data_IF_275785633068
#
_entry.id   IF_275785633068
#
_cell.length_a   1.000
_cell.length_b   1.000
_cell.length_c   1.000
_cell.angle_alpha   90.00
_cell.angle_beta   90.00
_cell.angle_gamma   90.00
#
_symmetry.space_group_name_H-M   'P 1'
#
loop_
_entity.id
_entity.type
_entity.pdbx_description
1 polymer ?
#
# COMPACT_ATOMS: atom_id res chain seq x y z
N UNK A 1 -9.03 -15.00 19.95
CA UNK A 1 -10.34 -14.44 20.90
C UNK A 1 -11.45 -14.50 19.95
N UNK A 2 -11.33 -14.25 18.49
CA UNK A 2 -12.44 -14.33 17.34
C UNK A 2 -12.90 -15.54 17.20
N UNK A 3 -11.44 -16.77 16.82
CA UNK A 3 -12.03 -17.98 15.85
C UNK A 3 -13.02 -18.85 17.42
N UNK A 4 -12.46 -18.47 18.04
CA UNK A 4 -13.37 -19.79 19.40
C UNK A 4 -14.90 -19.42 19.77
N UNK A 5 -14.97 -17.85 19.63
CA UNK A 5 -16.61 -17.34 19.20
C UNK A 5 -17.54 -17.86 18.01
N UNK A 6 -16.46 -17.95 16.75
CA UNK A 6 -17.05 -18.99 15.93
C UNK A 6 -17.03 -20.06 15.82
N UNK A 7 -16.36 -20.89 16.31
CA UNK A 7 -16.46 -22.30 16.90
C UNK A 7 -18.05 -22.69 17.62
N UNK A 8 -18.03 -21.85 18.65
CA UNK A 8 -19.55 -22.09 19.14
C UNK A 8 -20.82 -21.59 18.69
N UNK A 9 -20.72 -20.68 17.60
CA UNK A 9 -21.90 -20.69 17.10
C UNK A 9 -21.95 -21.67 15.61
N UNK A 10 -20.90 -21.86 15.18
CA UNK A 10 -20.79 -23.14 13.75
C UNK A 10 -20.60 -24.47 14.57
N UNK A 11 -21.45 -25.12 14.91
CA UNK A 11 -21.03 -26.89 15.03
C UNK A 11 -20.75 -27.77 14.21
N UNK A 12 -20.84 -27.25 12.44
CA UNK A 12 -20.63 -28.04 11.64
C UNK A 12 -19.56 -27.50 11.19
N UNK A 13 -18.31 -28.26 10.75
CA UNK A 13 -16.89 -28.45 10.93
C UNK A 13 -16.68 -27.62 9.12
N UNK A 14 -17.12 -27.82 8.51
CA UNK A 14 -17.54 -27.26 6.86
C UNK A 14 -17.88 -25.75 7.18
N UNK A 15 -18.78 -25.37 7.72
CA UNK A 15 -18.85 -24.12 7.94
C UNK A 15 -17.94 -22.76 8.42
N UNK A 16 -17.69 -23.48 9.90
CA UNK A 16 -16.48 -22.45 10.47
C UNK A 16 -15.49 -22.57 9.51
N UNK A 17 -14.95 -23.52 8.45
CA UNK A 17 -14.13 -23.16 7.59
C UNK A 17 -14.22 -22.62 6.61
N UNK A 18 -15.42 -22.35 6.01
CA UNK A 18 -16.02 -21.06 5.23
C UNK A 18 -16.02 -19.69 5.92
N UNK A 19 -16.55 -19.77 7.10
CA UNK A 19 -16.71 -18.46 7.66
C UNK A 19 -15.60 -17.83 8.11
N UNK A 20 -14.02 -18.71 8.61
CA UNK A 20 -12.84 -18.35 8.46
C UNK A 20 -12.53 -17.62 7.13
N UNK A 21 -12.79 -18.07 6.04
CA UNK A 21 -11.84 -18.15 4.43
C UNK A 21 -12.58 -16.41 4.15
N UNK A 22 -14.17 -16.63 4.51
CA UNK A 22 -14.47 -15.22 4.33
C UNK A 22 -14.09 -13.76 4.81
N UNK A 23 -14.37 -14.39 6.38
CA UNK A 23 -13.23 -13.35 7.52
C UNK A 23 -12.05 -12.53 6.66
N UNK A 24 -11.04 -13.84 6.49
CA UNK A 24 -9.96 -13.65 5.99
C UNK A 24 -9.80 -12.81 4.34
N UNK A 25 -10.38 -13.32 3.65
CA UNK A 25 -10.07 -12.88 2.21
C UNK A 25 -11.15 -11.97 2.17
N UNK A 26 -12.53 -11.61 2.62
CA UNK A 26 -13.01 -10.55 2.32
C UNK A 26 -12.11 -8.99 2.54
N UNK A 27 -11.94 -8.55 3.62
CA UNK A 27 -11.20 -7.70 4.24
C UNK A 27 -9.95 -7.86 3.35
N UNK A 28 -9.22 -8.36 2.99
CA UNK A 28 -7.99 -8.51 2.22
C UNK A 28 -8.36 -8.00 0.63
N UNK A 29 -9.53 -8.09 0.54
CA UNK A 29 -9.94 -7.72 -1.55
C UNK A 29 -9.89 -6.24 -0.80
N UNK A 30 -10.75 -5.95 0.18
CA UNK A 30 -11.04 -4.56 0.29
C UNK A 30 -9.99 -3.87 0.96
N UNK A 31 -9.00 -4.34 1.40
CA UNK A 31 -7.72 -3.53 1.76
C UNK A 31 -6.84 -3.33 0.58
N UNK A 32 -6.91 -4.06 -0.14
CA UNK A 32 -6.29 -3.64 -1.70
C UNK A 32 -6.83 -2.78 -2.89
N UNK A 33 -8.11 -2.74 -2.74
CA UNK A 33 -8.25 -1.38 -3.60
C UNK A 33 -8.44 -0.23 -2.39
N UNK A 34 -8.58 -0.17 -1.34
CA UNK A 34 -8.71 1.21 -0.93
C UNK A 34 -7.25 1.56 -0.54
N UNK A 35 -6.12 0.68 -0.27
CA UNK A 35 -4.71 1.21 0.44
C UNK A 35 -3.92 1.40 -1.14
N UNK A 36 -3.70 2.46 -2.03
CA UNK A 36 -3.12 2.87 -3.12
C UNK A 36 -1.72 2.08 -2.28
N UNK A 37 -0.88 1.97 -3.36
CA UNK A 37 0.56 1.30 -2.87
C UNK A 37 1.28 1.96 -2.35
N UNK A 38 2.41 1.70 -2.11
CA UNK A 38 3.59 2.66 -1.05
C UNK A 38 4.49 3.83 -2.33
N UNK A 39 4.08 4.95 -1.88
CA UNK A 39 4.92 6.25 -2.58
C UNK A 39 6.41 5.05 -3.06
N UNK A 40 7.12 4.98 -2.02
CA UNK A 40 8.32 4.25 -2.09
C UNK A 40 8.54 3.24 -3.44
N UNK A 41 7.71 2.49 -3.27
CA UNK A 41 7.42 1.32 -4.26
C UNK A 41 7.00 1.50 -5.73
N UNK A 42 6.23 2.62 -5.96
CA UNK A 42 5.94 3.39 -7.01
C UNK A 42 7.23 4.08 -7.88
N UNK A 43 7.93 4.49 -6.63
CA UNK A 43 9.06 5.88 -7.39
C UNK A 43 10.31 4.79 -7.98
N UNK A 44 10.47 3.87 -7.54
CA UNK A 44 11.16 2.39 -7.77
C UNK A 44 10.97 1.92 -9.01
N UNK A 45 9.36 1.99 -8.92
CA UNK A 45 9.04 1.06 -10.09
C UNK A 45 8.77 1.83 -11.65
N UNK A 46 9.78 3.00 -11.66
CA UNK A 46 9.29 4.33 -12.72
C UNK A 46 8.06 4.75 -12.95
N UNK A 47 7.08 4.27 -11.82
CA UNK A 47 5.67 5.03 -11.80
C UNK A 47 5.89 6.80 -10.99
N UNK A 48 6.63 7.15 -11.43
CA UNK A 48 7.01 8.55 -10.83
C UNK A 48 5.34 9.28 -10.34
N UNK A 49 4.41 9.39 -11.48
CA UNK A 49 3.55 9.87 -11.66
C UNK A 49 2.21 9.61 -10.77
N UNK A 50 2.03 8.21 -10.36
CA UNK A 50 1.49 7.81 -9.13
C UNK A 50 1.71 7.91 -7.96
N UNK A 51 3.36 8.13 -7.80
CA UNK A 51 3.87 8.02 -6.67
C UNK A 51 3.25 9.37 -5.88
N UNK A 52 3.43 10.72 -7.09
CA UNK A 52 3.21 11.97 -6.18
C UNK A 52 1.89 12.14 -6.01
N UNK A 53 1.12 11.48 -6.70
CA UNK A 53 -0.42 11.44 -6.32
C UNK A 53 -0.37 10.93 -5.22
N UNK A 54 0.14 10.21 -4.62
CA UNK A 54 0.24 9.24 -3.42
C UNK A 54 0.55 10.55 -2.03
N UNK A 55 1.93 10.59 -2.37
CA UNK A 55 2.02 11.90 -1.86
C UNK A 55 1.75 13.09 -1.61
N UNK A 56 1.08 13.99 -2.60
CA UNK A 56 0.12 14.95 -2.42
C UNK A 56 -1.06 14.29 -1.66
N UNK A 57 -1.84 12.76 -1.35
CA UNK A 57 -2.97 12.31 -0.66
C UNK A 57 -2.30 12.42 0.41
N UNK A 58 -1.40 11.95 1.09
CA UNK A 58 -0.43 11.91 2.61
C UNK A 58 -0.01 13.50 3.12
N UNK A 59 -0.08 13.95 2.21
CA UNK A 59 0.57 15.69 2.54
C UNK A 59 -0.96 16.71 2.79
N UNK A 60 -1.83 16.19 1.82
CA UNK A 60 -3.08 16.61 2.45
C UNK A 60 -3.65 16.18 3.99
N UNK A 61 -3.85 14.73 3.63
CA UNK A 61 -4.00 14.61 4.80
C UNK A 61 -2.92 14.97 6.63
N UNK A 62 -1.97 14.85 6.14
CA UNK A 62 -0.41 15.12 7.39
C UNK A 62 -0.68 17.15 7.62
N UNK A 63 -1.45 18.03 6.89
CA UNK A 63 -2.00 19.46 6.51
C UNK A 63 -0.52 20.03 6.05
N UNK A 64 0.46 18.95 5.32
CA UNK A 64 2.02 19.71 4.62
C UNK A 64 0.93 19.68 3.36
N UNK A 65 2.39 20.66 2.68
CA UNK A 65 2.33 20.91 1.41
C UNK A 65 3.13 20.29 0.48
N UNK A 66 3.36 19.36 -0.70
CA UNK A 66 4.16 18.84 -1.16
C UNK A 66 4.84 19.87 -2.42
N UNK A 67 6.25 20.69 -1.57
CA UNK A 67 6.54 21.45 -2.58
C UNK A 67 7.32 21.14 -4.36
N UNK A 68 6.81 21.68 -5.24
CA UNK A 68 7.64 20.99 -6.65
C UNK A 68 8.94 21.30 -6.67
N UNK A 69 9.84 21.96 -5.57
CA UNK A 69 11.29 21.78 -5.78
C UNK A 69 12.11 20.26 -4.81
N UNK A 70 11.12 20.41 -4.14
CA UNK A 70 11.52 18.83 -3.05
C UNK A 70 11.53 18.14 -3.59
N UNK A 71 10.26 17.78 -4.92
CA UNK A 71 9.82 16.94 -5.77
C UNK A 71 11.24 16.67 -6.85
N UNK A 72 11.23 17.81 -7.59
CA UNK A 72 12.49 17.35 -8.87
C UNK A 72 13.57 17.29 -7.90
N UNK A 73 13.63 17.88 -7.00
CA UNK A 73 15.26 17.71 -6.02
C UNK A 73 15.29 16.15 -5.88
N UNK A 74 14.32 15.10 -5.34
CA UNK A 74 14.36 13.83 -5.21
C UNK A 74 13.99 12.83 -6.39
N UNK A 75 13.66 13.67 -7.61
CA UNK A 75 13.58 13.02 -9.05
C UNK A 75 14.87 12.81 -9.38
N UNK A 76 15.89 14.19 -9.37
CA UNK A 76 17.20 14.11 -9.84
C UNK A 76 18.21 13.54 -9.07
N UNK A 77 18.23 13.28 -7.47
CA UNK A 77 19.02 12.21 -6.52
C UNK A 77 18.90 10.94 -7.24
N UNK A 78 17.13 10.39 -7.21
CA UNK A 78 17.22 8.89 -7.69
C UNK A 78 17.42 8.73 -9.27
N UNK A 79 17.53 9.58 -10.39
CA UNK A 79 18.12 9.36 -11.26
C UNK A 79 19.45 9.64 -11.11
N UNK A 80 20.50 9.85 -10.61
CA UNK A 80 21.82 10.22 -10.19
C UNK A 80 22.23 8.57 -9.54
N UNK A 81 21.78 7.71 -8.50
CA UNK A 81 21.51 6.83 -8.29
C UNK A 81 21.71 5.67 -9.12
N UNK A 82 20.19 5.87 -10.35
CA UNK A 82 20.18 4.92 -11.08
C UNK A 82 21.11 4.51 -12.13
N UNK A 83 22.28 6.38 -12.44
CA UNK A 83 22.89 6.19 -12.91
C UNK A 83 24.31 5.79 -12.85
N UNK A 84 24.73 5.54 -11.95
CA UNK A 84 25.65 5.38 -10.76
C UNK A 84 25.45 3.52 -10.97
N UNK A 85 24.76 3.12 -10.75
CA UNK A 85 24.03 1.60 -10.34
C UNK A 85 23.94 0.93 -12.08
N UNK A 86 24.17 1.81 -13.07
CA UNK A 86 24.22 1.04 -14.78
C UNK A 86 25.67 1.13 -15.11
N UNK A 87 26.58 1.95 -14.28
CA UNK A 87 27.93 2.06 -14.91
C UNK A 87 28.83 1.05 -13.92
N UNK A 88 28.21 0.60 -12.91
CA UNK A 88 29.15 -0.78 -11.96
C UNK A 88 28.57 -2.21 -12.24
#
# INVERSE_FOLDING_TARGET
>A
MSLSVLALIWRHWRSLQIAKSIVGFVPFIILGWLVSESPRWLFGHNKQAQSKQVCEVIAKRNKTQLSEEVWQATVDEFNKFKKVKVLF
#
